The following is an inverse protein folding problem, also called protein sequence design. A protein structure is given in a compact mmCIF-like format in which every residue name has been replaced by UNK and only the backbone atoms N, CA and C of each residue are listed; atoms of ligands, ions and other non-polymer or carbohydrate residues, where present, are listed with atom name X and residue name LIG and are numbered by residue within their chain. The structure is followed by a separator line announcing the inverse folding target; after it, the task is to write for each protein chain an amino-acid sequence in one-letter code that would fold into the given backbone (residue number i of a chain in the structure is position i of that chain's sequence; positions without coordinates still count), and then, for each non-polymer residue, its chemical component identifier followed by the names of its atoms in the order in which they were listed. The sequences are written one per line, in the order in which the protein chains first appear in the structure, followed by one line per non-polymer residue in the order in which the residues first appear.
data_IF_868193117745
#
_entry.id   IF_868193117745
#
_cell.length_a   1.000
_cell.length_b   1.000
_cell.length_c   1.000
_cell.angle_alpha   90.00
_cell.angle_beta   90.00
_cell.angle_gamma   90.00
#
_symmetry.space_group_name_H-M   'P 1'
#
loop_
_entity.id
_entity.type
_entity.pdbx_description
1 polymer ?
#
# COMPACT_ATOMS: atom_id res chain seq x y z
N UNK A 1 12.16 14.88 22.10
CA UNK A 1 13.27 14.63 21.59
C UNK A 1 12.88 13.13 21.42
N UNK A 2 12.39 11.98 20.23
CA UNK A 2 11.78 10.73 20.49
C UNK A 2 12.31 10.38 18.99
N UNK A 3 12.34 11.24 18.40
CA UNK A 3 11.89 10.01 16.80
C UNK A 3 13.25 9.28 16.50
N UNK A 4 14.18 9.11 17.19
CA UNK A 4 15.35 8.57 16.80
C UNK A 4 15.49 7.78 17.60
N UNK A 5 14.54 7.24 18.20
CA UNK A 5 14.49 5.70 19.25
C UNK A 5 13.92 4.51 18.52
N UNK A 6 13.09 4.77 17.45
CA UNK A 6 12.34 4.15 16.62
C UNK A 6 13.09 3.51 15.46
N UNK A 7 14.03 3.89 14.99
CA UNK A 7 14.83 4.08 13.95
C UNK A 7 16.08 2.67 14.43
N UNK A 8 15.62 2.62 16.03
CA UNK A 8 16.78 1.45 16.19
C UNK A 8 16.39 0.03 16.72
N UNK A 9 14.73 0.30 16.56
CA UNK A 9 14.18 -1.04 16.65
C UNK A 9 13.43 -1.96 15.41
N UNK A 10 13.49 -3.22 15.04
CA UNK A 10 12.83 -3.55 13.87
C UNK A 10 11.41 -3.20 14.39
N UNK A 11 10.99 -2.78 12.98
CA UNK A 11 9.70 -2.51 12.81
C UNK A 11 8.98 -3.90 11.81
N UNK A 12 7.77 -3.84 12.58
CA UNK A 12 6.35 -5.04 12.04
C UNK A 12 5.52 -3.55 11.31
N UNK A 13 5.66 -4.45 9.89
CA UNK A 13 4.59 -3.93 8.83
C UNK A 13 3.62 -4.57 8.31
N UNK A 14 2.44 -4.14 8.24
CA UNK A 14 0.90 -4.81 7.89
C UNK A 14 0.47 -3.87 5.87
N UNK A 15 0.42 -4.76 5.12
CA UNK A 15 0.24 -4.20 4.11
C UNK A 15 -1.34 -4.39 3.59
N UNK A 16 -2.34 -3.21 3.55
CA UNK A 16 -3.97 -3.44 3.78
C UNK A 16 -4.35 -3.20 2.11
N UNK A 17 -5.00 -3.76 1.47
CA UNK A 17 -5.45 -3.81 -0.30
C UNK A 17 -4.30 -4.25 -1.00
N UNK A 18 -5.12 -4.25 -2.10
CA UNK A 18 -4.04 -4.78 -3.50
C UNK A 18 -3.81 -6.06 -3.37
N UNK A 19 -2.02 -6.25 -4.22
CA UNK A 19 -1.84 -7.23 -3.94
C UNK A 19 -0.94 -7.77 -3.01
N UNK A 20 -0.66 -7.11 -2.11
CA UNK A 20 -0.31 -7.18 -0.68
C UNK A 20 -0.76 -7.76 0.52
N UNK A 21 -2.22 -7.29 0.20
CA UNK A 21 -3.35 -7.51 1.25
C UNK A 21 -2.98 -8.64 2.32
N UNK A 22 -2.98 -8.23 3.15
CA UNK A 22 -2.43 -9.30 4.81
C UNK A 22 -1.01 -10.13 4.54
N UNK A 23 -0.41 -9.15 3.73
CA UNK A 23 1.47 -9.38 4.00
C UNK A 23 1.61 -8.75 5.47
N UNK A 24 2.52 -9.35 6.18
CA UNK A 24 3.33 -8.86 7.42
C UNK A 24 4.63 -9.11 6.69
N UNK A 25 5.74 -7.74 6.95
CA UNK A 25 7.09 -7.49 6.60
C UNK A 25 7.51 -7.37 8.00
N UNK A 26 8.67 -7.83 8.51
CA UNK A 26 9.60 -7.02 9.30
C UNK A 26 10.60 -6.38 9.40
N UNK A 27 11.25 -5.21 8.75
CA UNK A 27 12.01 -4.30 8.59
C UNK A 27 12.98 -4.36 10.12
N UNK A 28 14.28 -4.16 9.57
CA UNK A 28 15.38 -4.73 10.59
C UNK A 28 15.46 -3.23 11.18
N UNK A 29 16.06 -2.67 12.01
CA UNK A 29 16.49 -1.51 12.25
C UNK A 29 17.64 -0.80 12.06
N UNK A 30 18.91 -1.62 11.64
CA UNK A 30 19.72 -1.59 10.42
C UNK A 30 19.10 -0.73 9.15
N UNK A 31 17.97 -0.74 8.52
CA UNK A 31 17.39 -0.36 7.87
C UNK A 31 16.81 1.11 7.95
N UNK A 32 16.76 2.29 9.07
CA UNK A 32 16.01 2.89 9.35
C UNK A 32 14.73 3.02 9.27
N UNK A 33 14.00 4.07 9.49
CA UNK A 33 12.27 4.27 9.75
C UNK A 33 11.94 3.33 8.47
N UNK A 34 10.92 3.18 8.48
CA UNK A 34 9.83 2.79 7.58
C UNK A 34 9.38 3.78 6.85
N UNK A 35 9.57 3.70 5.82
CA UNK A 35 9.21 4.92 4.74
C UNK A 35 7.78 5.21 4.44
N UNK A 36 7.62 7.22 4.79
CA UNK A 36 6.21 7.28 4.76
C UNK A 36 5.38 6.83 3.35
N UNK A 37 5.80 6.44 2.39
CA UNK A 37 5.38 5.52 1.04
C UNK A 37 6.60 4.36 0.32
N UNK A 38 5.73 3.01 0.05
CA UNK A 38 6.99 2.35 -0.56
C UNK A 38 5.94 2.10 -2.07
N UNK A 39 6.46 1.59 -2.66
CA UNK A 39 6.09 1.00 -4.14
C UNK A 39 6.48 -0.55 -4.30
N UNK A 40 5.30 -1.08 -4.51
CA UNK A 40 5.63 -2.39 -4.91
C UNK A 40 5.39 -2.49 -6.28
N UNK A 41 6.29 -3.54 -7.18
CA UNK A 41 6.51 -4.08 -8.36
C UNK A 41 6.08 -5.22 -8.14
N UNK A 42 5.07 -5.89 -8.53
CA UNK A 42 4.99 -7.24 -9.43
C UNK A 42 5.20 -7.51 -10.76
N UNK A 43 6.39 -8.45 -11.10
CA UNK A 43 6.77 -8.77 -12.73
C UNK A 43 6.17 -9.95 -12.56
N UNK A 44 5.06 -10.28 -13.46
CA UNK A 44 4.85 -11.20 -13.95
C UNK A 44 5.41 -11.45 -15.19
N UNK A 45 5.29 -12.72 -15.96
CA UNK A 45 4.97 -12.52 -17.53
C UNK A 45 4.56 -11.53 -18.24
N UNK A 46 3.84 -10.86 -17.79
CA UNK A 46 3.08 -9.65 -18.49
C UNK A 46 3.03 -8.24 -18.56
N UNK A 47 1.98 -7.43 -18.28
CA UNK A 47 2.29 -6.32 -17.82
C UNK A 47 2.51 -6.27 -16.47
N UNK A 48 3.83 -5.23 -16.14
CA UNK A 48 4.45 -4.41 -15.05
C UNK A 48 2.79 -3.86 -14.06
N UNK A 49 2.86 -4.41 -12.78
CA UNK A 49 1.93 -3.85 -12.10
C UNK A 49 2.57 -3.15 -10.90
N UNK A 50 2.10 -2.12 -10.98
CA UNK A 50 3.06 -1.40 -9.91
C UNK A 50 2.08 -0.51 -8.65
N UNK A 51 1.98 -1.00 -7.46
CA UNK A 51 1.30 -0.49 -6.58
C UNK A 51 1.77 0.30 -5.38
N UNK A 52 1.29 1.37 -5.14
CA UNK A 52 2.18 2.37 -3.34
C UNK A 52 1.38 2.45 -2.82
N UNK A 53 1.47 2.35 -1.73
CA UNK A 53 1.15 1.99 -0.30
C UNK A 53 1.76 3.45 0.69
N UNK A 54 0.53 3.83 1.43
CA UNK A 54 1.33 4.86 2.51
C UNK A 54 1.41 4.44 3.64
N UNK A 55 1.96 5.00 4.63
CA UNK A 55 2.35 4.06 5.75
C UNK A 55 1.41 5.13 6.46
N UNK A 56 0.10 4.70 7.56
CA UNK A 56 0.15 5.12 9.06
C UNK A 56 0.92 4.50 10.31
N UNK A 57 1.73 5.38 10.92
CA UNK A 57 2.13 4.35 11.88
C UNK A 57 1.50 4.23 12.99
N UNK A 58 1.74 3.35 14.00
CA UNK A 58 0.96 2.80 14.79
C UNK A 58 2.30 3.46 16.06
N UNK A 59 1.51 2.91 17.28
CA UNK A 59 2.51 2.87 18.14
C UNK A 59 3.77 1.98 18.55
N UNK A 60 4.77 2.36 18.76
CA UNK A 60 5.69 1.42 18.93
C UNK A 60 6.47 1.09 17.38
N UNK A 61 7.28 0.32 17.45
CA UNK A 61 7.78 -0.63 16.17
C UNK A 61 7.02 -1.27 15.32
N UNK A 62 5.97 -0.20 14.76
CA UNK A 62 4.95 -0.58 14.37
C UNK A 62 4.25 0.14 12.95
N UNK A 63 3.32 -0.41 12.09
CA UNK A 63 2.68 0.82 11.19
C UNK A 63 1.86 -0.22 10.08
N UNK A 64 1.39 0.03 9.15
CA UNK A 64 0.27 -0.18 8.51
C UNK A 64 0.20 0.32 7.32
N UNK A 65 1.19 -0.14 5.97
CA UNK A 65 0.79 0.40 4.68
C UNK A 65 -0.57 0.21 3.69
N UNK A 66 -1.56 1.07 3.85
CA UNK A 66 -2.41 1.02 3.22
C UNK A 66 -2.29 1.20 1.42
N UNK A 67 -2.97 0.82 1.02
CA UNK A 67 -2.92 1.06 -0.91
C UNK A 67 -3.41 2.52 -1.32
N UNK A 68 -2.52 3.32 -2.01
CA UNK A 68 -3.08 4.53 -2.29
C UNK A 68 -4.34 3.98 -3.30
N UNK A 69 -5.06 4.78 -3.29
CA UNK A 69 -6.06 4.80 -4.49
C UNK A 69 -5.49 5.35 -5.75
N UNK A 70 -5.66 4.43 -6.74
CA UNK A 70 -5.13 5.22 -8.11
C UNK A 70 -6.31 6.55 -8.25
N UNK A 71 -5.71 7.54 -8.32
CA UNK A 71 -6.14 8.85 -9.01
C UNK A 71 -6.21 8.78 -10.18
N UNK A 72 -6.99 7.90 -10.89
CA UNK A 72 -7.65 8.00 -12.45
C UNK A 72 -7.48 6.64 -13.10
N UNK A 73 -8.59 5.64 -13.19
CA UNK A 73 -9.01 4.34 -13.80
C UNK A 73 -10.51 4.16 -13.63
N UNK A 74 -10.99 3.22 -14.98
CA UNK A 74 -12.13 4.16 -15.19
C UNK A 74 -13.08 3.88 -14.37
N UNK A 75 -14.23 4.99 -14.14
CA UNK A 75 -15.11 5.13 -13.66
C UNK A 75 -16.27 3.62 -14.40
N UNK A 76 -17.30 3.38 -13.20
CA UNK A 76 -17.81 2.33 -14.39
C UNK A 76 -18.36 2.34 -15.47
N UNK A 77 -18.44 1.76 -16.56
CA UNK A 77 -19.26 2.11 -17.40
C UNK A 77 -20.91 1.42 -17.04
N UNK A 78 -21.85 2.88 -16.40
CA UNK A 78 -22.90 2.09 -16.39
C UNK A 78 -23.30 1.44 -18.04
N UNK A 79 -23.60 0.28 -18.50
CA UNK A 79 -24.38 -0.23 -19.30
C UNK A 79 -25.85 0.78 -19.26
N UNK A 80 -25.99 2.01 -20.11
CA UNK A 80 -27.39 2.70 -20.57
C UNK A 80 -28.07 1.14 -20.99
N UNK A 81 -28.46 0.21 -20.49
CA UNK A 81 -29.04 -0.42 -21.06
C UNK A 81 -30.61 -0.11 -21.47
N UNK A 82 -31.01 -0.01 -22.43
CA UNK A 82 -32.87 0.42 -22.68
C UNK A 82 -33.52 0.78 -22.01
N UNK A 83 -33.75 2.42 -22.44
CA UNK A 83 -35.43 2.35 -22.64
C UNK A 83 -36.04 2.78 -23.87
N UNK A 84 -37.04 1.77 -23.97
CA UNK A 84 -37.86 1.33 -25.10
C UNK A 84 -38.53 2.69 -26.09
N UNK A 85 -38.27 2.36 -27.36
CA UNK A 85 -39.46 2.85 -28.73
C UNK A 85 -40.57 3.48 -28.48
N UNK A 86 -40.34 4.56 -29.43
CA UNK A 86 -41.14 5.32 -30.20
C UNK A 86 -42.94 4.95 -30.50
#
# INVERSE_FOLDING_TARGET
MDADSDEQQDAVLLFVGGPLDGRVEVRAARHGAPLPTVTHVHLHGGPKVVSRYDLQPLPGAAGVYHLRPRSGGPSATTPADGDPAD
#
